data_IF_687589943757
#
_entry.id   IF_687589943757
#
_cell.length_a   1.000
_cell.length_b   1.000
_cell.length_c   1.000
_cell.angle_alpha   90.00
_cell.angle_beta   90.00
_cell.angle_gamma   90.00
#
_symmetry.space_group_name_H-M   'P 1'
#
loop_
_entity.id
_entity.type
_entity.pdbx_description
1 polymer ?
#
# COMPACT_ATOMS: atom_id res chain seq x y z
N UNK A 1 -32.52 -21.37 0.46
CA UNK A 1 -31.73 -20.39 1.14
C UNK A 1 -30.80 -19.98 1.72
N UNK A 2 -30.22 -21.49 2.31
CA UNK A 2 -28.47 -21.75 2.59
C UNK A 2 -27.99 -21.43 1.55
N UNK A 3 -28.32 -21.54 0.21
CA UNK A 3 -27.25 -21.36 -0.36
C UNK A 3 -26.86 -19.82 -0.79
N UNK A 4 -28.03 -19.19 -0.65
CA UNK A 4 -28.01 -17.84 -0.69
C UNK A 4 -27.10 -17.56 0.12
N UNK A 5 -27.43 -17.90 1.46
CA UNK A 5 -26.05 -17.16 2.50
C UNK A 5 -24.87 -17.80 2.16
N UNK A 6 -24.71 -19.06 1.62
CA UNK A 6 -23.18 -19.06 1.34
C UNK A 6 -22.78 -18.48 0.06
N UNK A 7 -23.30 -18.31 -0.68
CA UNK A 7 -22.50 -17.28 -1.96
C UNK A 7 -22.54 -15.84 -1.33
N UNK A 8 -23.21 -15.53 -0.45
CA UNK A 8 -23.05 -14.32 0.10
C UNK A 8 -21.85 -13.82 0.88
N UNK A 9 -21.72 -15.14 1.83
CA UNK A 9 -20.41 -15.30 2.28
C UNK A 9 -19.00 -15.75 1.57
N UNK A 10 -19.36 -16.26 0.32
CA UNK A 10 -17.97 -16.45 -0.46
C UNK A 10 -17.13 -15.23 -0.36
N UNK A 11 -18.64 -14.37 -1.36
CA UNK A 11 -18.17 -13.09 -2.23
C UNK A 11 -17.25 -12.20 -0.85
N UNK A 12 -18.10 -11.88 0.05
CA UNK A 12 -17.29 -11.08 1.11
C UNK A 12 -15.95 -11.80 1.82
N UNK A 13 -16.06 -12.79 1.68
CA UNK A 13 -14.45 -13.48 1.93
C UNK A 13 -13.46 -13.28 0.82
N UNK A 14 -13.91 -13.13 -0.31
CA UNK A 14 -12.97 -13.13 -1.55
C UNK A 14 -12.34 -11.89 -1.41
N UNK A 15 -13.40 -11.27 -1.26
CA UNK A 15 -13.07 -9.64 -1.22
C UNK A 15 -11.99 -9.41 -0.49
N UNK A 16 -12.26 -9.41 1.03
CA UNK A 16 -11.26 -9.34 2.31
C UNK A 16 -10.01 -9.81 1.88
N UNK A 17 -9.75 -10.78 1.38
CA UNK A 17 -8.56 -11.96 0.64
C UNK A 17 -8.10 -10.53 0.07
N UNK A 18 -8.86 -10.57 -1.03
CA UNK A 18 -8.17 -9.60 -1.99
C UNK A 18 -7.50 -7.89 -0.94
N UNK A 19 -8.55 -7.43 -0.28
CA UNK A 19 -8.44 -5.77 0.24
C UNK A 19 -6.79 -6.81 1.28
N UNK A 20 -6.95 -7.51 2.02
CA UNK A 20 -5.94 -8.00 2.46
C UNK A 20 -4.48 -7.93 2.24
N UNK A 21 -4.50 -8.29 1.08
CA UNK A 21 -3.21 -8.59 -0.13
C UNK A 21 -3.00 -7.12 -0.34
N UNK A 22 -3.94 -6.51 -0.76
CA UNK A 22 -3.72 -5.29 -1.25
C UNK A 22 -2.67 -4.53 -0.22
N UNK A 23 -3.77 -4.81 1.00
CA UNK A 23 -2.96 -3.90 2.33
C UNK A 23 -1.29 -4.00 2.54
N UNK A 24 -1.11 -5.18 2.20
CA UNK A 24 -0.07 -5.59 2.48
C UNK A 24 0.87 -5.42 1.38
N UNK A 25 0.66 -5.38 0.49
CA UNK A 25 1.21 -4.83 -0.69
C UNK A 25 1.60 -3.44 -0.66
N UNK A 26 0.73 -2.50 -0.14
CA UNK A 26 0.78 -1.52 0.09
C UNK A 26 1.82 -0.96 1.23
N UNK A 27 1.30 -1.62 2.03
CA UNK A 27 2.74 -1.32 3.38
C UNK A 27 3.99 -1.70 2.84
N UNK A 28 4.81 -2.92 2.08
CA UNK A 28 5.41 -3.07 1.75
C UNK A 28 6.55 -2.32 0.49
N UNK A 29 5.35 -1.33 0.48
CA UNK A 29 5.39 -0.73 -1.08
C UNK A 29 5.83 1.07 0.16
N UNK A 30 5.12 1.28 0.84
CA UNK A 30 5.56 2.52 1.96
C UNK A 30 6.91 1.98 2.81
N UNK A 31 6.84 0.55 2.98
CA UNK A 31 8.03 0.70 3.76
C UNK A 31 9.47 0.74 3.31
N UNK A 32 9.38 0.16 1.74
CA UNK A 32 10.48 0.85 0.95
C UNK A 32 10.80 1.93 0.66
N UNK A 33 10.15 2.58 0.29
CA UNK A 33 9.61 4.08 0.52
C UNK A 33 10.62 4.86 1.16
N UNK A 34 9.95 3.95 3.08
CA UNK A 34 10.67 5.03 3.53
C UNK A 34 12.18 4.51 4.01
N UNK A 35 12.38 3.56 3.91
CA UNK A 35 13.60 2.92 3.93
C UNK A 35 14.74 3.96 2.85
N UNK A 36 14.43 3.98 1.37
CA UNK A 36 14.90 4.47 0.40
C UNK A 36 15.23 6.08 0.40
N UNK A 37 14.31 6.50 1.09
CA UNK A 37 13.71 7.93 1.39
C UNK A 37 14.91 8.54 2.64
N UNK A 38 15.14 7.80 3.85
CA UNK A 38 15.90 7.97 4.94
C UNK A 38 17.54 7.34 4.16
N UNK A 39 17.30 6.32 3.54
CA UNK A 39 19.03 6.58 3.05
C UNK A 39 19.81 6.95 1.78
N UNK A 40 18.72 7.02 0.86
CA UNK A 40 18.79 7.83 -0.12
C UNK A 40 19.18 9.72 -0.43
N UNK A 41 17.76 9.54 0.20
CA UNK A 41 17.27 11.28 0.37
C UNK A 41 15.97 11.21 -0.86
N UNK A 42 15.34 11.77 -0.94
CA UNK A 42 13.93 11.93 -1.68
C UNK A 42 14.14 12.47 -3.16
N UNK A 43 15.21 12.70 -3.55
CA UNK A 43 15.69 13.07 -4.28
C UNK A 43 16.48 12.11 -5.69
N UNK A 44 16.91 11.21 -4.35
CA UNK A 44 17.84 10.39 -5.30
C UNK A 44 17.29 8.98 -4.94
N UNK A 45 15.95 8.58 -4.79
CA UNK A 45 14.96 7.30 -4.58
C UNK A 45 14.07 7.91 -6.25
N UNK A 46 14.00 7.08 -6.57
CA UNK A 46 12.82 6.61 -8.04
C UNK A 46 11.97 5.95 -7.77
N UNK A 47 10.72 5.95 -8.14
CA UNK A 47 9.79 4.87 -8.28
C UNK A 47 10.09 3.18 -8.25
N UNK A 48 10.67 3.49 -8.94
CA UNK A 48 11.70 2.31 -9.64
C UNK A 48 12.37 1.63 -8.95
N UNK A 49 13.19 2.37 -8.61
CA UNK A 49 13.81 1.59 -6.96
C UNK A 49 13.32 1.08 -6.22
N UNK A 50 11.77 2.17 -5.24
CA UNK A 50 11.17 1.74 -4.28
C UNK A 50 10.41 0.37 -4.98
N UNK A 51 9.54 0.27 -5.78
CA UNK A 51 9.12 -1.59 -6.55
C UNK A 51 10.48 -2.14 -6.40
N UNK A 52 11.35 -2.17 -6.98
CA UNK A 52 12.27 -3.28 -6.76
C UNK A 52 12.85 -3.66 -4.92
N UNK A 53 12.97 -3.11 -4.44
CA UNK A 53 12.88 -2.84 -2.88
C UNK A 53 11.66 -3.63 -2.43
N UNK A 54 10.68 -3.44 -2.85
CA UNK A 54 9.15 -3.85 -2.25
C UNK A 54 9.13 -5.03 -3.06
N UNK A 55 10.01 -5.86 -4.04
CA UNK A 55 9.67 -6.90 -4.22
C UNK A 55 8.30 -6.86 -5.70
N UNK A 56 7.78 -5.15 -6.25
CA UNK A 56 7.09 -5.89 -6.74
C UNK A 56 7.39 -4.73 -8.36
N UNK A 57 6.55 -4.61 -9.06
CA UNK A 57 6.84 -4.02 -10.84
C UNK A 57 6.27 -2.55 -10.80
N UNK A 58 7.07 -1.57 -11.11
CA UNK A 58 6.53 -0.14 -10.49
C UNK A 58 5.10 -0.14 -11.58
N UNK A 59 4.20 -0.58 -11.64
CA UNK A 59 3.08 -0.57 -12.47
C UNK A 59 2.37 -0.72 -11.20
N UNK A 60 2.57 -1.68 -10.15
CA UNK A 60 1.82 -2.01 -9.00
C UNK A 60 2.24 -0.85 -8.25
N UNK A 61 3.34 0.03 -8.20
CA UNK A 61 2.91 0.90 -7.22
C UNK A 61 2.27 2.33 -7.71
N UNK A 62 2.10 2.25 -8.70
CA UNK A 62 1.30 2.80 -9.65
C UNK A 62 0.07 3.35 -9.18
N UNK A 63 -0.44 1.87 -8.81
CA UNK A 63 -1.63 1.64 -8.85
C UNK A 63 -2.30 1.94 -7.59
N UNK A 64 -1.24 2.50 -6.28
CA UNK A 64 -1.73 3.04 -5.12
C UNK A 64 -1.42 4.51 -4.96
N UNK A 65 -0.29 4.33 -5.52
CA UNK A 65 0.82 6.08 -5.57
C UNK A 65 0.54 6.22 -7.07
N UNK A 66 0.10 7.60 -7.25
CA UNK A 66 0.40 8.18 -8.40
C UNK A 66 1.67 8.34 -9.12
N UNK A 67 2.68 8.76 -7.70
CA UNK A 67 3.86 9.49 -8.23
C UNK A 67 4.84 9.40 -6.81
N UNK A 68 5.70 9.93 -7.19
CA UNK A 68 7.01 9.97 -5.69
C UNK A 68 6.29 10.49 -4.36
N UNK A 69 5.49 11.82 -4.80
CA UNK A 69 5.03 12.65 -3.74
C UNK A 69 4.24 11.98 -3.08
N UNK A 70 3.38 11.21 -3.31
CA UNK A 70 2.20 10.77 -3.20
C UNK A 70 2.66 9.42 -2.08
N UNK A 71 3.79 8.96 -2.39
CA UNK A 71 4.69 7.70 -1.52
C UNK A 71 5.30 8.26 -0.25
N UNK A 72 5.71 9.48 -0.94
CA UNK A 72 6.27 10.49 0.55
C UNK A 72 5.45 10.72 1.59
N UNK A 73 4.41 11.10 1.13
CA UNK A 73 3.27 10.89 1.79
C UNK A 73 2.55 10.09 2.66
N UNK A 74 2.66 9.11 1.93
CA UNK A 74 2.01 7.56 2.76
C UNK A 74 3.25 7.43 3.63
N UNK A 75 4.36 7.67 3.38
CA UNK A 75 5.36 7.37 4.43
C UNK A 75 5.31 8.10 5.88
N UNK A 76 5.45 9.33 5.38
CA UNK A 76 5.42 10.17 6.66
C UNK A 76 3.81 9.89 7.32
N UNK A 77 2.75 9.50 6.90
CA UNK A 77 1.76 8.76 7.22
C UNK A 77 2.09 7.54 8.64
N UNK A 78 2.12 7.12 8.11
CA UNK A 78 3.06 5.56 8.33
C UNK A 78 4.18 5.84 9.76
N UNK A 79 4.36 7.09 9.21
CA UNK A 79 5.99 7.28 10.40
C UNK A 79 5.29 8.14 11.81
N UNK A 80 4.41 8.67 11.53
CA UNK A 80 3.47 9.59 12.27
C UNK A 80 2.42 8.48 13.20
N UNK A 81 2.70 6.89 12.87
CA UNK A 81 1.99 6.47 13.75
C UNK A 81 0.64 6.24 13.47
N UNK A 82 0.55 6.18 11.42
CA UNK A 82 -0.75 5.87 11.30
C UNK A 82 -0.76 4.44 10.38
N UNK A 83 -1.48 3.30 10.50
CA UNK A 83 -1.43 2.60 9.07
C UNK A 83 -1.11 2.89 8.12
N UNK A 84 -2.38 3.68 7.83
CA UNK A 84 -3.27 4.21 6.40
C UNK A 84 -3.51 5.28 6.48
N UNK A 85 -2.60 6.35 6.12
CA UNK A 85 -2.97 7.75 5.85
C UNK A 85 -5.12 7.67 5.47
N UNK A 86 -5.59 6.94 5.15
CA UNK A 86 -6.91 7.01 4.82
C UNK A 86 -7.69 6.51 6.18
N UNK A 87 -7.00 5.92 6.59
CA UNK A 87 -7.95 5.25 7.84
C UNK A 87 -7.68 6.21 8.55
N UNK A 88 -6.86 7.54 9.05
CA UNK A 88 -7.04 8.12 9.93
C UNK A 88 -7.44 9.04 10.00
N UNK A 89 -7.27 9.94 8.07
CA UNK A 89 -8.24 10.90 8.05
C UNK A 89 -9.73 10.76 8.32
N UNK A 90 -10.31 9.43 7.83
CA UNK A 90 -11.38 9.86 8.60
C UNK A 90 -12.06 9.87 9.71
N UNK A 91 -11.18 9.67 10.64
CA UNK A 91 -11.79 10.19 11.94
C UNK A 91 -11.41 11.75 11.80
#
# INVERSE_FOLDING_TARGET
>A
MDRLKVDVKKRPYRSAARAQQAQQTRRRILAAATRLFVERGYAATSVADIAAEAGVVSRTVYLDFPNKRALLAGAIGVALGGDDAPAMVRD
#
